data_IF_622824227817
#
_entry.id   IF_622824227817
#
_cell.length_a   1.000
_cell.length_b   1.000
_cell.length_c   1.000
_cell.angle_alpha   90.00
_cell.angle_beta   90.00
_cell.angle_gamma   90.00
#
_symmetry.space_group_name_H-M   'P 1'
#
loop_
_entity.id
_entity.type
_entity.pdbx_description
1 polymer ?
#
# COMPACT_ATOMS: atom_id res chain seq x y z
N UNK A 1 -17.95 8.60 -25.22
CA UNK A 1 -17.10 9.83 -23.86
C UNK A 1 -16.19 8.51 -23.25
N UNK A 2 -14.92 8.65 -23.53
CA UNK A 2 -14.10 7.88 -22.77
C UNK A 2 -13.77 8.16 -21.80
N UNK A 3 -14.12 7.15 -20.56
CA UNK A 3 -13.81 7.87 -18.99
C UNK A 3 -12.16 7.82 -18.67
N UNK A 4 -11.67 8.75 -18.04
CA UNK A 4 -10.59 8.20 -17.78
C UNK A 4 -9.90 7.67 -17.04
N UNK A 5 -8.87 6.33 -17.21
CA UNK A 5 -8.75 5.48 -16.32
C UNK A 5 -8.93 5.46 -15.03
N UNK A 6 -10.11 5.02 -14.41
CA UNK A 6 -10.49 5.39 -12.84
C UNK A 6 -9.87 4.14 -11.84
N UNK A 7 -9.46 4.36 -10.63
CA UNK A 7 -8.90 3.28 -10.01
C UNK A 7 -9.95 2.55 -9.37
N UNK A 8 -11.34 3.55 -9.81
CA UNK A 8 -12.23 2.78 -8.63
C UNK A 8 -12.84 1.18 -8.91
N UNK A 9 -12.24 0.38 -9.95
CA UNK A 9 -12.42 -0.99 -10.35
C UNK A 9 -10.97 -1.74 -9.88
N UNK A 10 -9.86 -1.23 -9.07
CA UNK A 10 -8.71 -1.87 -8.91
C UNK A 10 -8.74 -2.25 -7.30
N UNK A 11 -9.03 -3.56 -7.46
CA UNK A 11 -9.00 -4.41 -5.83
C UNK A 11 -7.85 -4.55 -4.82
N UNK A 12 -6.78 -4.56 -5.77
CA UNK A 12 -5.09 -5.07 -5.86
C UNK A 12 -3.95 -4.07 -6.33
N UNK A 13 -2.86 -4.19 -5.43
CA UNK A 13 -2.08 -3.05 -5.69
C UNK A 13 -1.59 -3.36 -7.11
N UNK A 14 -1.77 -4.62 -7.73
CA UNK A 14 -0.80 -4.63 -9.21
C UNK A 14 -2.16 -4.17 -10.16
N UNK A 15 -3.04 -4.23 -9.81
CA UNK A 15 -4.65 -3.42 -10.63
C UNK A 15 -4.37 -1.95 -10.51
N UNK A 16 -3.66 -1.60 -9.65
CA UNK A 16 -4.02 -0.35 -8.90
C UNK A 16 -2.59 0.60 -9.95
N UNK A 17 -1.77 -0.13 -9.68
CA UNK A 17 -0.12 -0.18 -10.63
C UNK A 17 -0.57 0.26 -11.87
N UNK A 18 -1.19 -1.13 -13.02
CA UNK A 18 -1.94 -1.29 -14.10
C UNK A 18 -2.47 0.52 -14.51
N UNK A 19 -3.46 0.51 -13.80
CA UNK A 19 -4.33 1.49 -13.69
C UNK A 19 -3.44 3.11 -13.84
N UNK A 20 -2.54 3.08 -12.70
CA UNK A 20 -1.84 4.02 -12.95
C UNK A 20 -0.68 4.12 -14.24
N UNK A 21 -0.27 3.11 -14.97
CA UNK A 21 0.12 3.47 -15.93
C UNK A 21 -0.16 3.70 -17.44
N UNK A 22 -1.53 2.98 -17.19
CA UNK A 22 -2.76 3.82 -17.97
C UNK A 22 -2.79 5.25 -18.09
N UNK A 23 -3.14 5.40 -16.76
CA UNK A 23 -3.55 7.28 -16.59
C UNK A 23 -1.74 8.27 -16.99
N UNK A 24 -0.68 7.70 -16.71
CA UNK A 24 0.40 8.11 -17.42
C UNK A 24 0.39 8.40 -19.10
N UNK A 25 -0.11 7.09 -19.62
CA UNK A 25 -0.13 7.18 -21.02
C UNK A 25 -1.94 8.21 -21.47
N UNK A 26 -2.62 8.39 -21.12
CA UNK A 26 -4.01 8.91 -20.92
C UNK A 26 -3.35 10.62 -20.80
N UNK A 27 -2.62 10.64 -19.94
CA UNK A 27 -2.12 12.57 -19.44
C UNK A 27 -1.00 12.67 -20.19
N UNK A 28 -0.25 12.31 -21.91
CA UNK A 28 0.83 12.06 -22.62
C UNK A 28 1.88 11.72 -22.01
N UNK A 29 2.20 10.52 -21.46
CA UNK A 29 3.21 10.04 -20.97
C UNK A 29 4.47 10.59 -20.32
N UNK A 30 3.97 11.25 -19.37
CA UNK A 30 5.20 11.89 -18.57
C UNK A 30 6.68 11.17 -18.43
N UNK A 31 7.35 11.78 -18.26
CA UNK A 31 8.94 10.64 -18.24
C UNK A 31 8.97 10.70 -16.32
N UNK A 32 9.73 9.32 -15.77
CA UNK A 32 10.18 9.32 -14.82
C UNK A 32 10.44 10.21 -14.01
N UNK A 33 11.66 11.66 -14.57
CA UNK A 33 12.56 12.73 -14.24
C UNK A 33 11.56 13.81 -14.17
N UNK A 34 10.27 13.38 -15.38
CA UNK A 34 9.34 14.72 -15.35
C UNK A 34 8.32 15.26 -13.73
N UNK A 35 7.91 13.38 -13.82
CA UNK A 35 6.98 13.66 -12.47
C UNK A 35 7.84 13.57 -10.99
N UNK A 36 9.22 12.91 -11.19
CA UNK A 36 10.12 13.68 -9.69
C UNK A 36 9.92 14.98 -9.62
N UNK A 37 10.74 15.60 -10.80
CA UNK A 37 10.91 17.18 -10.63
C UNK A 37 9.50 17.75 -10.03
N UNK A 38 8.33 17.62 -10.83
CA UNK A 38 6.72 18.36 -10.13
C UNK A 38 6.45 17.74 -8.66
N UNK A 39 7.22 16.44 -8.41
CA UNK A 39 6.57 15.83 -7.22
C UNK A 39 7.26 16.76 -5.96
N UNK A 40 8.98 17.30 -6.75
CA UNK A 40 9.68 17.83 -5.46
C UNK A 40 9.29 19.41 -5.41
N UNK A 41 9.23 19.83 -6.71
CA UNK A 41 7.94 21.03 -6.75
C UNK A 41 7.44 21.22 -5.91
N UNK A 42 6.28 20.65 -5.71
CA UNK A 42 5.09 20.22 -5.12
C UNK A 42 5.60 20.23 -3.23
N UNK A 43 6.78 19.08 -3.20
CA UNK A 43 7.07 19.01 -1.68
C UNK A 43 7.63 20.33 -1.20
N UNK A 44 8.62 20.92 -2.37
CA UNK A 44 9.26 22.31 -1.85
C UNK A 44 8.07 23.45 -1.86
N UNK A 45 7.04 23.82 -2.76
CA UNK A 45 5.64 24.41 -2.38
C UNK A 45 4.97 24.29 -0.60
N UNK A 46 4.76 22.90 -0.74
CA UNK A 46 4.54 22.54 0.83
C UNK A 46 5.32 22.87 2.60
N UNK A 47 6.79 22.97 1.56
CA UNK A 47 7.60 23.33 2.95
C UNK A 47 8.52 22.27 3.28
N UNK A 48 8.44 20.80 2.75
CA UNK A 48 8.50 20.00 3.27
C UNK A 48 10.38 19.54 2.92
N UNK A 49 11.11 19.34 4.14
CA UNK A 49 12.94 19.28 3.82
C UNK A 49 13.14 18.72 2.73
N UNK A 50 14.41 18.86 2.08
CA UNK A 50 15.12 18.21 0.94
C UNK A 50 15.19 16.83 1.32
N UNK A 51 15.75 16.66 2.22
CA UNK A 51 15.89 14.58 2.56
C UNK A 51 14.37 13.71 2.36
N UNK A 52 13.45 14.80 2.42
CA UNK A 52 12.49 13.46 2.54
C UNK A 52 12.46 13.82 0.45
N UNK A 53 13.05 14.17 0.11
CA UNK A 53 12.57 14.62 -1.32
C UNK A 53 12.84 12.76 -2.08
N UNK A 54 12.18 12.43 -2.78
CA UNK A 54 12.04 11.33 -3.58
C UNK A 54 13.60 11.21 -4.57
N UNK A 55 13.57 10.27 -4.90
CA UNK A 55 14.90 10.27 -5.50
C UNK A 55 13.75 9.51 -7.26
N UNK A 56 14.55 9.40 -8.27
CA UNK A 56 13.90 9.05 -9.39
C UNK A 56 13.55 7.21 -9.42
N UNK A 57 14.71 6.82 -8.64
CA UNK A 57 14.75 5.22 -8.59
C UNK A 57 13.32 5.05 -7.87
N UNK A 58 13.46 5.61 -6.52
CA UNK A 58 11.90 5.91 -5.37
C UNK A 58 10.53 6.10 -6.60
N UNK A 59 10.19 7.01 -7.31
CA UNK A 59 9.28 7.29 -8.30
C UNK A 59 9.33 6.25 -8.86
N UNK A 60 10.20 5.58 -9.93
CA UNK A 60 10.47 4.84 -10.76
C UNK A 60 9.47 2.93 -10.01
N UNK A 61 10.17 2.50 -8.82
CA UNK A 61 9.35 1.43 -7.73
C UNK A 61 7.98 2.07 -7.55
N UNK A 62 7.40 3.25 -7.55
CA UNK A 62 5.99 3.14 -7.79
C UNK A 62 5.49 2.81 -9.03
N UNK A 63 5.71 2.51 -10.06
CA UNK A 63 5.45 2.06 -10.97
C UNK A 63 5.76 0.48 -10.95
N UNK A 64 6.82 -0.10 -10.45
CA UNK A 64 6.82 -1.91 -10.45
C UNK A 64 5.89 -2.53 -8.96
N UNK A 65 5.59 -3.55 -10.10
CA UNK A 65 4.56 -4.44 -9.11
C UNK A 65 5.56 -5.05 -7.69
N UNK A 66 5.58 -4.33 -6.96
CA UNK A 66 6.13 -4.90 -5.59
C UNK A 66 5.62 -4.85 -4.62
N UNK A 67 5.74 -6.37 -4.18
CA UNK A 67 4.57 -6.80 -2.53
C UNK A 67 5.55 -5.96 -1.26
N UNK A 68 6.05 -4.99 -1.39
CA UNK A 68 6.54 -3.74 -0.36
C UNK A 68 5.92 -2.73 -0.10
N UNK A 69 5.84 -2.41 1.31
CA UNK A 69 5.15 -1.60 1.61
C UNK A 69 5.37 -0.49 0.61
N UNK A 70 4.05 0.67 -0.24
CA UNK A 70 3.90 1.48 -0.68
C UNK A 70 3.78 2.78 0.02
N UNK A 71 4.45 3.43 -0.25
CA UNK A 71 3.95 5.20 0.68
C UNK A 71 2.97 6.16 0.25
N UNK A 72 1.46 5.88 0.57
CA UNK A 72 0.82 6.52 0.12
C UNK A 72 1.23 7.67 0.06
N UNK A 73 1.96 8.45 0.44
CA UNK A 73 1.94 10.44 0.29
C UNK A 73 3.19 10.69 -1.46
N UNK A 74 3.90 9.81 -1.51
CA UNK A 74 4.73 9.45 -2.65
C UNK A 74 3.51 8.97 -3.81
N UNK A 75 2.55 8.00 -3.56
CA UNK A 75 1.82 7.47 -5.00
C UNK A 75 1.08 8.22 -5.20
N UNK A 76 0.39 9.02 -3.70
CA UNK A 76 -0.68 10.68 -4.62
C UNK A 76 -0.06 11.60 -4.82
N UNK A 77 1.33 11.96 -4.50
CA UNK A 77 2.49 13.31 -5.03
C UNK A 77 2.56 12.93 -6.19
N UNK A 78 2.89 11.88 -7.15
CA UNK A 78 3.06 10.83 -8.11
C UNK A 78 2.07 11.67 -8.85
N UNK A 79 0.14 11.03 -8.59
CA UNK A 79 -0.89 11.47 -9.31
C UNK A 79 -0.99 12.28 -9.50
N UNK A 80 -0.83 13.35 -8.45
CA UNK A 80 -0.97 15.26 -8.75
C UNK A 80 0.12 15.27 -9.48
N UNK A 81 1.69 14.90 -9.75
CA UNK A 81 1.74 15.20 -10.80
C UNK A 81 1.81 14.50 -12.09
N UNK A 82 1.29 13.95 -12.25
CA UNK A 82 0.71 13.52 -13.56
C UNK A 82 -0.88 14.20 -14.16
N UNK A 83 -1.78 14.52 -13.05
CA UNK A 83 -2.97 14.76 -13.60
C UNK A 83 -2.74 16.80 -13.05
N UNK A 84 -1.75 16.98 -12.39
CA UNK A 84 -2.00 18.32 -11.80
C UNK A 84 -3.03 19.01 -10.74
N UNK A 85 -3.30 19.93 -11.09
CA UNK A 85 -4.73 20.94 -10.19
C UNK A 85 -6.03 19.65 -10.20
N UNK A 86 -6.03 19.05 -10.24
CA UNK A 86 -7.37 18.04 -10.47
C UNK A 86 -7.67 17.32 -9.04
N UNK A 87 -8.31 18.21 -8.36
CA UNK A 87 -8.26 17.75 -6.65
C UNK A 87 -8.79 16.46 -6.44
N UNK A 88 -10.43 16.28 -7.67
CA UNK A 88 -11.61 15.41 -7.57
C UNK A 88 -10.45 14.14 -8.01
N UNK A 89 -9.38 14.30 -9.17
CA UNK A 89 -8.96 12.90 -9.43
C UNK A 89 -8.32 12.48 -8.42
N UNK A 90 -7.47 13.53 -7.85
CA UNK A 90 -6.10 12.89 -6.99
C UNK A 90 -6.94 12.75 -5.49
N UNK A 91 -8.23 12.88 -5.43
CA UNK A 91 -8.64 12.17 -4.05
C UNK A 91 -9.84 10.98 -4.50
N UNK A 92 -10.24 10.78 -5.70
CA UNK A 92 -10.25 9.01 -6.35
C UNK A 92 -9.62 8.39 -6.21
N UNK A 93 -8.26 8.62 -6.67
CA UNK A 93 -7.06 8.05 -6.67
C UNK A 93 -6.60 7.62 -5.27
N UNK A 94 -6.46 8.70 -4.12
CA UNK A 94 -5.97 8.34 -2.82
C UNK A 94 -7.29 7.57 -2.27
N UNK A 95 -8.43 7.19 -2.41
CA UNK A 95 -9.46 6.56 -1.70
C UNK A 95 -9.21 5.12 -2.26
N UNK A 96 -8.97 5.16 -3.38
CA UNK A 96 -9.01 4.01 -4.46
C UNK A 96 -7.16 3.08 -3.42
N UNK A 97 -6.80 3.96 -3.79
CA UNK A 97 -5.29 3.48 -3.10
C UNK A 97 -5.68 2.90 -1.61
N UNK A 98 -6.29 3.93 -0.81
CA UNK A 98 -6.40 3.29 1.42
C UNK A 98 -7.24 2.18 0.83
N UNK A 99 -8.48 2.18 -0.39
CA UNK A 99 -9.03 0.67 -0.23
C UNK A 99 -8.27 -0.42 -0.50
N UNK A 100 -7.21 -0.64 -1.74
CA UNK A 100 -6.30 -1.89 -1.96
C UNK A 100 -5.39 -1.78 -0.63
N UNK A 101 -4.71 -0.84 -0.07
CA UNK A 101 -3.70 -0.78 0.82
C UNK A 101 -4.30 -1.63 2.31
N UNK A 102 -5.82 -1.18 2.60
CA UNK A 102 -6.37 -2.00 3.38
C UNK A 102 -6.45 -3.63 3.46
N UNK A 103 -6.96 -3.84 2.21
CA UNK A 103 -7.38 -5.11 1.38
C UNK A 103 -5.97 -6.06 1.37
N UNK A 104 -5.13 -5.73 1.18
CA UNK A 104 -4.21 -5.99 1.18
C UNK A 104 -3.34 -6.38 2.35
N UNK A 105 -3.80 -5.53 3.63
CA UNK A 105 -3.30 -6.06 5.31
C UNK A 105 -3.84 -6.24 5.85
N UNK A 106 -5.35 -6.67 5.45
CA UNK A 106 -6.36 -7.79 5.48
C UNK A 106 -5.43 -9.18 4.98
N UNK A 107 -5.34 -9.28 3.76
CA UNK A 107 -4.88 -10.48 3.46
C UNK A 107 -4.03 -11.00 4.27
N UNK A 108 -3.03 -10.07 4.09
CA UNK A 108 -1.60 -10.45 4.64
C UNK A 108 -1.57 -10.70 6.53
N UNK A 109 -2.74 -10.45 6.92
CA UNK A 109 -3.15 -10.94 8.61
C UNK A 109 -4.04 -11.77 8.41
N UNK A 110 -4.90 -12.21 7.48
CA UNK A 110 -5.26 -13.47 7.11
C UNK A 110 -4.36 -14.85 6.34
N UNK A 111 -3.16 -14.15 6.09
CA UNK A 111 -2.23 -15.03 5.70
C UNK A 111 -1.05 -15.11 6.51
N UNK A 112 -0.74 -14.36 7.39
CA UNK A 112 0.00 -14.65 8.84
C UNK A 112 -1.06 -15.77 9.76
N UNK A 113 -1.83 -15.47 9.76
CA UNK A 113 -2.94 -16.66 10.55
C UNK A 113 -3.19 -17.89 9.71
N UNK A 114 -2.69 -18.05 8.87
CA UNK A 114 -2.85 -19.69 8.06
C UNK A 114 -1.04 -19.97 8.45
N UNK A 115 -0.08 -19.60 8.64
CA UNK A 115 0.92 -20.24 9.79
C UNK A 115 0.25 -19.92 11.01
N UNK A 116 -0.37 -20.93 11.74
CA UNK A 116 -0.40 -21.13 13.29
C UNK A 116 1.44 -21.71 12.94
N UNK A 117 1.87 -20.98 14.27
CA UNK A 117 3.50 -21.76 14.78
C UNK A 117 2.48 -23.05 15.40
N UNK A 118 3.16 -23.90 14.73
CA UNK A 118 3.10 -25.41 15.08
C UNK A 118 4.24 -25.40 16.66
N UNK A 119 3.64 -25.54 17.69
CA UNK A 119 4.17 -25.92 18.99
C UNK A 119 5.76 -24.77 19.77
N UNK A 120 5.18 -24.67 20.71
CA UNK A 120 6.55 -24.63 21.55
C UNK A 120 5.93 -25.86 22.86
N UNK A 121 6.24 -26.94 22.55
CA UNK A 121 6.25 -27.83 23.95
C UNK A 121 6.67 -27.28 25.58
N UNK A 122 5.89 -27.09 26.18
CA UNK A 122 6.18 -27.71 28.00
C UNK A 122 6.00 -26.42 28.57
N UNK A 123 5.18 -26.00 28.67
CA UNK A 123 4.76 -25.07 30.11
C UNK A 123 4.59 -26.46 31.34
N UNK A 124 6.12 -26.35 31.52
CA UNK A 124 6.27 -27.23 33.07
C UNK A 124 6.15 -26.16 34.31
N UNK A 125 5.28 -26.25 35.19
CA UNK A 125 5.49 -25.47 36.60
C UNK A 125 3.63 -25.03 36.99
N UNK A 126 3.23 -25.67 37.64
CA UNK A 126 3.46 -25.81 39.29
C UNK A 126 2.38 -26.83 39.85
N UNK A 127 2.93 -27.74 40.78
CA UNK A 127 2.31 -29.18 41.29
C UNK A 127 1.16 -28.48 41.93
N UNK A 128 -0.22 -29.09 41.97
CA UNK A 128 -1.06 -29.63 43.15
C UNK A 128 -1.41 -30.88 43.10
N UNK A 129 -0.54 -31.68 43.97
CA UNK A 129 -0.67 -32.71 44.74
C UNK A 129 -2.27 -32.68 45.45
N UNK A 130 -3.24 -33.60 44.30
CA UNK A 130 -4.03 -34.50 44.97
C UNK A 130 -4.23 -35.84 44.65
N UNK A 131 -4.22 -36.88 45.14
CA UNK A 131 -4.55 -38.04 44.44
C UNK A 131 -5.57 -38.59 45.77
N UNK A 132 -6.92 -38.55 45.34
CA UNK A 132 -7.71 -39.56 46.44
C UNK A 132 -9.12 -39.90 45.52
N UNK A 133 -9.67 -40.74 44.99
CA UNK A 133 -10.07 -42.16 45.50
C UNK A 133 -11.59 -42.17 44.67
N UNK A 134 -12.15 -43.16 43.81
CA UNK A 134 -13.10 -44.37 43.79
C UNK A 134 -14.61 -43.55 44.58
N UNK A 135 -15.84 -44.47 43.77
CA UNK A 135 -16.07 -45.07 42.67
C UNK A 135 -17.66 -44.51 42.28
N UNK A 136 -18.13 -45.16 40.93
CA UNK A 136 -19.37 -45.70 41.65
C UNK A 136 -19.88 -47.03 40.63
N UNK A 137 -20.73 -48.09 41.85
CA UNK A 137 -21.06 -49.09 41.47
C UNK A 137 -21.68 -49.78 40.30
#
# INVERSE_FOLDING_TARGET
MESAPAPARANSLEEFISALRSLKLWYGNPSISQITQRVRDAWRKAGRPPNEWPSRATVGRCFAPSRQRIDEDLVVAVVAAIVGDQRQVIATWQHALRRVLGQAEASNVVTVKDRLPQDPAGFAGRPAATLATTPPK
#
